data_IF_960234630442
#
_entry.id   IF_960234630442
#
_cell.length_a   1.000
_cell.length_b   1.000
_cell.length_c   1.000
_cell.angle_alpha   90.00
_cell.angle_beta   90.00
_cell.angle_gamma   90.00
#
_symmetry.space_group_name_H-M   'P 1'
#
loop_
_entity.id
_entity.type
_entity.pdbx_description
1 polymer ?
#
# COMPACT_ATOMS: atom_id res chain seq x y z
N UNK A 1 -25.75 -27.93 -6.15
CA UNK A 1 -25.02 -26.39 -6.39
C UNK A 1 -25.75 -24.64 -5.63
N UNK A 2 -24.79 -24.44 -4.17
CA UNK A 2 -25.25 -23.73 -2.97
C UNK A 2 -24.67 -22.17 -4.14
N UNK A 3 -25.76 -21.49 -4.50
CA UNK A 3 -25.22 -20.02 -5.37
C UNK A 3 -24.85 -19.17 -4.07
N UNK A 4 -23.93 -18.67 -3.60
CA UNK A 4 -23.19 -17.45 -2.75
C UNK A 4 -23.83 -16.49 -3.27
N UNK A 5 -24.90 -15.85 -2.81
CA UNK A 5 -25.85 -14.74 -2.90
C UNK A 5 -24.41 -13.57 -2.63
N UNK A 6 -23.62 -13.51 -3.18
CA UNK A 6 -22.64 -12.36 -2.66
C UNK A 6 -23.49 -10.70 -2.97
N UNK A 7 -23.74 -10.17 -2.14
CA UNK A 7 -24.19 -8.60 -1.81
C UNK A 7 -23.61 -7.93 -2.77
N UNK A 8 -24.17 -7.10 -4.06
CA UNK A 8 -23.18 -6.50 -4.72
C UNK A 8 -21.93 -6.11 -3.69
N UNK A 9 -22.35 -5.03 -2.36
CA UNK A 9 -21.68 -4.36 -1.58
C UNK A 9 -20.66 -5.32 -0.74
N UNK A 10 -20.25 -6.25 -0.70
CA UNK A 10 -19.18 -6.84 -0.17
C UNK A 10 -18.30 -7.27 -1.51
N UNK A 11 -18.76 -7.45 -2.84
CA UNK A 11 -17.64 -7.03 -4.17
C UNK A 11 -16.90 -6.27 -4.03
N UNK A 12 -17.98 -4.54 -3.77
CA UNK A 12 -17.12 -3.85 -3.81
C UNK A 12 -16.81 -3.45 -2.60
N UNK A 13 -16.70 -3.85 -1.47
CA UNK A 13 -15.45 -3.97 -0.75
C UNK A 13 -14.07 -4.68 -0.70
N UNK A 14 -14.39 -5.94 -1.00
CA UNK A 14 -13.24 -6.58 -1.51
C UNK A 14 -12.54 -6.02 -2.52
N UNK A 15 -12.92 -5.36 -3.32
CA UNK A 15 -12.45 -4.92 -4.55
C UNK A 15 -11.70 -3.54 -4.20
N UNK A 16 -12.11 -3.05 -3.22
CA UNK A 16 -11.57 -1.70 -2.62
C UNK A 16 -10.29 -2.26 -1.84
N UNK A 17 -10.49 -3.36 -0.88
CA UNK A 17 -9.54 -3.76 -0.54
C UNK A 17 -8.32 -4.59 -0.85
N UNK A 18 -8.66 -4.95 -2.31
CA UNK A 18 -7.44 -5.15 -2.86
C UNK A 18 -6.72 -4.32 -3.91
N UNK A 19 -7.49 -3.10 -4.24
CA UNK A 19 -6.44 -2.13 -4.63
C UNK A 19 -5.77 -1.39 -3.38
N UNK A 20 -6.26 -1.19 -2.30
CA UNK A 20 -5.02 -0.88 -0.90
C UNK A 20 -4.07 -1.63 -0.99
N UNK A 21 -4.13 -2.73 -0.57
CA UNK A 21 -3.09 -4.15 -0.58
C UNK A 21 -1.46 -3.66 -1.34
N UNK A 22 -2.82 -3.88 -3.08
CA UNK A 22 -2.13 -3.83 -4.19
C UNK A 22 -1.28 -2.08 -4.07
N UNK A 23 -2.07 -1.31 -4.05
CA UNK A 23 -1.48 -0.08 -3.51
C UNK A 23 -0.08 0.24 -2.55
N UNK A 24 0.07 -0.43 -1.34
CA UNK A 24 0.80 -0.58 -0.37
C UNK A 24 1.51 -1.51 -0.43
N UNK A 25 1.73 -2.46 -1.44
CA UNK A 25 2.75 -2.97 -2.15
C UNK A 25 3.30 -2.41 -3.32
N UNK A 26 3.18 -1.39 -4.06
CA UNK A 26 3.78 -0.56 -5.18
C UNK A 26 4.30 0.52 -4.22
N UNK A 27 3.84 0.96 -3.25
CA UNK A 27 4.67 1.90 -1.96
C UNK A 27 5.94 1.15 -1.62
N UNK A 28 5.49 -0.07 -1.18
CA UNK A 28 6.59 -0.88 -0.30
C UNK A 28 8.05 -0.90 -1.32
N UNK A 29 7.47 -1.57 -2.73
CA UNK A 29 8.83 -1.72 -3.73
C UNK A 29 9.77 -0.44 -4.12
N UNK A 30 9.01 0.67 -3.58
CA UNK A 30 10.26 1.78 -4.04
C UNK A 30 10.89 2.21 -2.95
N UNK A 31 10.05 1.16 -1.29
CA UNK A 31 11.09 1.39 -0.07
C UNK A 31 12.08 -0.03 0.45
N UNK A 32 11.86 -0.64 -0.47
CA UNK A 32 12.57 -2.12 -0.70
C UNK A 32 14.02 -2.14 -0.26
N UNK A 33 14.17 -1.36 -1.63
CA UNK A 33 15.71 -1.10 -1.82
C UNK A 33 16.84 -0.09 -1.48
N UNK A 34 16.11 0.15 -0.36
CA UNK A 34 16.83 1.22 0.52
C UNK A 34 16.69 0.76 2.24
N UNK A 35 15.53 -0.24 1.95
CA UNK A 35 16.16 -0.86 3.73
C UNK A 35 16.88 -1.52 4.26
N UNK A 36 17.92 -1.97 3.43
CA UNK A 36 19.85 -1.88 4.02
C UNK A 36 20.05 -0.29 4.69
N UNK A 37 19.79 0.56 4.49
CA UNK A 37 21.04 1.62 4.52
C UNK A 37 19.98 2.04 5.79
N UNK A 38 17.95 1.94 5.68
CA UNK A 38 17.78 2.19 6.84
C UNK A 38 18.08 1.52 8.37
N UNK A 39 18.32 -0.08 8.32
CA UNK A 39 18.93 -1.18 9.25
C UNK A 39 20.00 -0.92 9.39
N UNK A 40 21.02 -0.79 8.45
CA UNK A 40 22.29 -0.10 8.82
C UNK A 40 22.08 0.78 9.99
N UNK A 41 21.75 2.06 10.09
CA UNK A 41 21.84 3.30 10.89
C UNK A 41 20.85 2.79 12.60
N UNK A 42 20.14 1.45 12.39
CA UNK A 42 19.44 1.33 13.76
C UNK A 42 20.51 0.12 14.25
N UNK A 43 21.24 -1.08 13.45
CA UNK A 43 21.94 -2.11 13.30
C UNK A 43 22.63 -2.09 13.12
N UNK A 44 23.83 -1.32 12.92
CA UNK A 44 25.20 -1.06 12.18
C UNK A 44 26.06 -2.65 12.74
N UNK A 45 26.61 -2.64 13.78
CA UNK A 45 26.87 -4.09 14.09
C UNK A 45 26.28 -5.32 13.39
N UNK A 46 24.98 -5.47 13.87
CA UNK A 46 24.88 -7.02 13.26
C UNK A 46 24.32 -7.13 11.91
N UNK A 47 24.39 -6.06 11.04
CA UNK A 47 24.50 -5.56 9.34
C UNK A 47 25.74 -5.70 8.86
N UNK A 48 26.83 -5.79 9.67
CA UNK A 48 28.57 -6.11 8.83
C UNK A 48 28.31 -7.32 9.32
N UNK A 49 27.40 -8.22 10.11
CA UNK A 49 28.21 -9.83 10.04
C UNK A 49 28.02 -10.57 9.05
N UNK A 50 28.39 -11.22 8.42
CA UNK A 50 28.38 -12.18 7.33
C UNK A 50 27.47 -13.10 7.62
N UNK A 51 26.33 -13.66 5.99
CA UNK A 51 25.30 -14.11 6.19
C UNK A 51 25.26 -15.00 4.94
N UNK A 52 25.17 -16.29 5.31
CA UNK A 52 24.61 -17.13 4.19
C UNK A 52 25.36 -16.99 3.17
N UNK A 53 27.05 -17.16 2.78
CA UNK A 53 27.84 -16.62 1.89
C UNK A 53 28.11 -15.30 1.47
N UNK A 54 27.13 -14.22 2.04
CA UNK A 54 27.18 -12.80 1.28
C UNK A 54 28.17 -12.33 2.99
N UNK A 55 29.42 -11.43 2.39
CA UNK A 55 30.29 -10.67 3.04
C UNK A 55 29.53 -9.66 4.08
N UNK A 56 28.42 -9.05 3.97
CA UNK A 56 27.22 -8.78 5.24
C UNK A 56 26.25 -8.98 5.00
N UNK A 57 25.41 -8.82 6.18
CA UNK A 57 23.58 -9.15 6.41
C UNK A 57 23.29 -7.88 5.41
N UNK A 58 23.94 -6.46 5.23
CA UNK A 58 23.25 -5.63 4.37
C UNK A 58 23.28 -6.13 3.19
N UNK A 59 24.29 -6.25 2.83
CA UNK A 59 24.67 -6.61 1.11
C UNK A 59 23.52 -8.12 0.63
N UNK A 60 23.44 -8.79 1.82
CA UNK A 60 22.61 -10.46 2.00
C UNK A 60 21.01 -9.51 1.52
N UNK A 61 20.64 -8.09 2.40
CA UNK A 61 19.46 -7.81 2.12
C UNK A 61 19.42 -7.21 1.03
N UNK A 62 20.27 -6.23 0.65
CA UNK A 62 20.05 -5.82 -0.78
C UNK A 62 19.47 -6.68 -1.94
N UNK A 63 20.67 -7.63 -2.08
CA UNK A 63 20.29 -8.77 -2.92
C UNK A 63 19.31 -9.53 -3.24
N UNK A 64 18.83 -9.96 -1.79
CA UNK A 64 17.26 -10.20 -1.73
C UNK A 64 16.18 -9.47 -2.00
N UNK A 65 16.01 -7.76 -1.55
CA UNK A 65 15.26 -7.33 -2.29
C UNK A 65 15.06 -7.17 -3.79
N UNK A 66 16.29 -6.70 -4.24
CA UNK A 66 16.29 -7.08 -5.53
C UNK A 66 15.45 -8.09 -5.98
N UNK A 67 15.47 -9.58 -5.79
CA UNK A 67 15.19 -10.44 -6.39
C UNK A 67 13.36 -10.16 -6.07
N UNK A 68 12.95 -10.00 -5.15
CA UNK A 68 11.50 -9.85 -4.57
C UNK A 68 10.81 -9.12 -5.31
N UNK A 69 11.44 -7.83 -5.44
CA UNK A 69 11.06 -6.66 -6.36
C UNK A 69 10.14 -6.79 -7.47
N UNK A 70 10.53 -7.70 -8.21
CA UNK A 70 10.21 -7.76 -9.69
C UNK A 70 8.80 -9.08 -9.26
N UNK A 71 8.84 -9.91 -8.58
CA UNK A 71 7.27 -10.44 -8.31
C UNK A 71 7.14 -9.87 -7.75
N UNK A 72 6.82 -9.07 -6.70
CA UNK A 72 5.93 -8.39 -5.86
C UNK A 72 5.51 -6.89 -7.05
N UNK A 73 6.01 -6.66 -7.60
CA UNK A 73 5.63 -5.22 -8.76
C UNK A 73 4.87 -6.12 -9.32
N UNK A 74 5.24 -7.39 -10.00
CA UNK A 74 4.14 -7.98 -11.22
C UNK A 74 2.73 -8.52 -10.27
N UNK A 75 2.57 -9.14 -8.84
CA UNK A 75 1.63 -9.34 -8.16
C UNK A 75 1.07 -7.91 -8.06
N UNK A 76 1.62 -7.06 -7.34
CA UNK A 76 0.40 -5.79 -6.73
C UNK A 76 -0.23 -4.95 -8.37
N UNK A 77 0.78 -5.22 -9.69
CA UNK A 77 0.03 -4.98 -11.06
C UNK A 77 -0.90 -5.11 -11.15
N UNK A 78 -1.19 -6.73 -11.34
CA UNK A 78 -2.17 -7.69 -11.13
C UNK A 78 -3.72 -7.30 -10.32
N UNK A 79 -3.34 -6.64 -9.50
CA UNK A 79 -4.48 -6.58 -8.74
C UNK A 79 -4.93 -4.66 -8.82
N UNK A 80 -4.55 -4.24 -9.63
CA UNK A 80 -4.77 -2.95 -10.22
C UNK A 80 -4.59 -2.07 -8.85
N UNK A 81 -3.76 -1.54 -9.05
CA UNK A 81 -3.31 -0.63 -7.81
C UNK A 81 -4.08 0.48 -8.27
N UNK A 82 -3.56 1.84 -7.35
CA UNK A 82 -4.19 3.28 -7.26
C UNK A 82 -2.72 3.63 -8.37
N UNK A 83 -3.18 4.21 -9.31
CA UNK A 83 -2.13 4.84 -10.63
C UNK A 83 -0.99 5.59 -10.27
N UNK A 84 -1.37 6.35 -8.93
CA UNK A 84 0.15 7.37 -8.95
C UNK A 84 0.85 6.24 -8.18
N UNK A 85 0.98 5.10 -7.60
CA UNK A 85 1.59 4.65 -6.40
C UNK A 85 2.60 3.88 -7.25
N UNK A 86 2.40 3.45 -8.95
CA UNK A 86 3.58 3.36 -9.68
C UNK A 86 4.94 4.08 -9.62
N UNK A 87 4.74 5.54 -9.09
CA UNK A 87 5.89 6.15 -9.19
C UNK A 87 7.06 5.75 -7.89
N UNK A 88 6.47 5.15 -7.35
CA UNK A 88 7.51 4.53 -6.09
C UNK A 88 8.61 3.55 -6.75
N UNK A 89 8.17 2.42 -7.35
CA UNK A 89 9.08 1.21 -7.83
C UNK A 89 9.96 2.42 -8.87
N UNK A 90 9.35 3.27 -9.70
CA UNK A 90 9.84 3.88 -10.71
C UNK A 90 11.38 4.40 -10.46
N UNK A 91 10.77 5.74 -9.46
CA UNK A 91 11.66 6.53 -8.59
C UNK A 91 13.07 5.36 -8.10
N UNK A 92 12.81 4.36 -6.89
CA UNK A 92 13.25 3.91 -6.53
C UNK A 92 14.30 3.23 -7.62
N UNK A 93 14.09 2.35 -8.28
CA UNK A 93 15.04 1.94 -9.42
C UNK A 93 15.52 3.19 -10.40
N UNK A 94 15.11 4.22 -10.70
CA UNK A 94 15.73 5.17 -11.08
C UNK A 94 17.12 6.05 -10.69
N UNK A 95 16.63 5.92 -9.21
CA UNK A 95 17.90 5.63 -8.22
C UNK A 95 18.77 4.90 -8.27
N UNK A 96 18.44 3.59 -8.19
CA UNK A 96 19.45 2.76 -8.24
C UNK A 96 19.99 2.80 -9.44
N UNK A 97 20.06 3.03 -10.96
CA UNK A 97 20.26 3.11 -11.94
C UNK A 97 21.17 3.95 -11.82
N UNK A 98 20.63 5.34 -11.46
CA UNK A 98 21.48 6.89 -10.85
C UNK A 98 22.83 6.76 -10.43
N UNK A 99 22.75 5.67 -9.23
CA UNK A 99 24.05 6.07 -8.14
C UNK A 99 24.54 4.84 -8.74
N UNK A 100 24.46 3.48 -9.22
CA UNK A 100 25.47 2.69 -10.15
C UNK A 100 26.07 3.41 -10.96
N UNK A 101 25.53 4.30 -11.84
CA UNK A 101 26.10 4.89 -12.93
C UNK A 101 27.08 5.60 -12.36
N UNK A 102 26.60 6.81 -11.17
CA UNK A 102 27.17 7.51 -10.42
C UNK A 102 28.84 6.56 -10.19
N UNK A 103 28.95 6.13 -9.75
CA UNK A 103 29.78 5.15 -9.32
C UNK A 103 30.83 4.58 -10.08
N UNK A 104 30.00 4.33 -11.51
CA UNK A 104 31.40 3.97 -12.62
C UNK A 104 31.66 5.36 -13.63
N UNK A 105 31.33 6.24 -13.04
CA UNK A 105 31.43 7.57 -13.55
C UNK A 105 33.23 8.95 -12.44
N UNK A 106 32.84 7.61 -11.38
CA UNK A 106 33.77 8.17 -10.17
C UNK A 106 33.14 9.60 -9.53
N UNK A 107 32.19 9.70 -9.59
CA UNK A 107 30.94 10.61 -9.29
C UNK A 107 30.86 10.71 -7.46
N UNK A 108 30.91 11.11 -6.70
CA UNK A 108 30.43 10.70 -5.21
C UNK A 108 29.63 11.27 -4.49
N UNK A 109 28.38 10.23 -5.36
CA UNK A 109 27.06 10.40 -4.52
C UNK A 109 26.89 9.45 -3.32
N UNK A 110 26.04 10.57 -2.62
CA UNK A 110 25.84 10.30 -1.36
C UNK A 110 24.70 9.01 -1.36
N UNK A 111 24.02 7.74 -1.37
CA UNK A 111 23.28 7.23 -1.57
C UNK A 111 22.05 7.48 0.04
N UNK A 112 23.07 7.63 0.85
CA UNK A 112 22.25 7.55 2.24
C UNK A 112 21.27 8.92 2.15
N UNK A 113 21.47 9.99 2.11
CA UNK A 113 20.85 10.95 1.41
C UNK A 113 19.32 10.92 0.75
N UNK A 114 19.64 10.32 -0.44
CA UNK A 114 18.53 9.33 -1.63
C UNK A 114 17.91 9.01 -0.54
N UNK A 115 18.08 7.54 0.19
CA UNK A 115 17.48 6.88 0.80
C UNK A 115 16.60 7.20 1.95
N UNK A 116 16.59 8.43 2.84
CA UNK A 116 16.15 9.18 3.47
C UNK A 116 15.24 10.12 2.78
N UNK A 117 15.67 10.69 1.43
CA UNK A 117 14.28 11.64 0.68
C UNK A 117 13.18 10.53 -0.47
N UNK A 118 13.76 9.48 -0.34
CA UNK A 118 12.65 8.45 -0.70
C UNK A 118 11.77 8.17 0.53
N UNK A 119 12.37 7.38 1.39
CA UNK A 119 11.62 7.13 2.38
C UNK A 119 10.36 8.25 2.94
N UNK A 120 11.28 9.76 2.93
CA UNK A 120 10.01 10.48 3.18
C UNK A 120 8.78 10.92 1.97
N UNK A 121 9.49 10.69 0.65
CA UNK A 121 8.43 10.89 -0.18
C UNK A 121 7.29 9.76 0.49
N UNK A 122 7.76 8.67 0.75
CA UNK A 122 6.80 7.29 0.43
C UNK A 122 6.05 7.65 1.83
N UNK A 123 6.63 7.85 2.77
CA UNK A 123 5.94 8.41 4.59
C UNK A 123 4.62 9.33 4.10
N UNK A 124 4.98 10.73 3.29
CA UNK A 124 4.11 11.27 3.36
C UNK A 124 2.79 11.34 1.85
N UNK A 125 2.86 9.84 1.28
CA UNK A 125 1.94 9.94 0.67
C UNK A 125 1.47 8.35 1.02
N UNK A 126 1.75 7.65 1.74
CA UNK A 126 1.26 7.04 2.73
C UNK A 126 0.38 7.42 3.73
N UNK A 127 0.77 8.70 4.29
CA UNK A 127 -0.29 9.17 5.14
C UNK A 127 -1.33 9.94 4.01
N UNK A 128 -1.07 10.15 3.10
CA UNK A 128 -2.08 10.92 1.73
C UNK A 128 -3.16 9.93 1.72
N UNK A 129 -2.33 8.81 1.21
CA UNK A 129 -3.21 7.09 0.98
C UNK A 129 -4.26 7.04 2.49
N UNK A 130 -3.82 6.84 3.41
CA UNK A 130 -4.47 6.47 4.84
C UNK A 130 -5.83 7.63 5.05
N UNK A 131 -5.64 9.12 4.59
CA UNK A 131 -6.09 10.14 4.75
C UNK A 131 -7.39 10.00 4.04
N UNK A 132 -7.05 9.44 2.05
CA UNK A 132 -8.08 8.99 1.63
C UNK A 132 -9.32 7.73 1.92
N UNK A 133 -8.89 6.76 1.98
CA UNK A 133 -8.98 5.64 2.85
C UNK A 133 -9.98 5.65 3.51
N UNK A 134 -9.51 6.63 5.25
CA UNK A 134 -10.21 7.19 6.21
C UNK A 134 -11.19 7.77 5.77
N UNK A 135 -11.51 8.66 4.74
CA UNK A 135 -12.90 9.87 4.16
C UNK A 135 -13.53 8.64 3.88
N UNK A 136 -13.20 7.85 2.46
CA UNK A 136 -13.86 6.70 2.16
C UNK A 136 -14.65 5.99 2.76
N UNK A 137 -13.97 5.21 4.09
CA UNK A 137 -14.69 4.62 5.09
C UNK A 137 -15.89 5.25 5.57
N UNK A 138 -15.57 6.52 6.12
CA UNK A 138 -16.59 7.15 6.59
C UNK A 138 -17.83 7.20 5.77
N UNK A 139 -17.45 7.57 4.42
CA UNK A 139 -18.54 8.54 3.73
C UNK A 139 -19.53 6.71 3.50
N UNK A 140 -18.92 5.58 3.50
CA UNK A 140 -19.50 4.46 3.83
C UNK A 140 -20.49 4.24 4.59
N UNK A 141 -19.85 4.09 6.22
CA UNK A 141 -20.34 4.46 6.84
C UNK A 141 -21.79 5.06 7.51
N UNK A 142 -21.42 6.67 7.11
CA UNK A 142 -22.37 7.44 6.20
C UNK A 142 -23.56 7.36 5.77
N UNK A 143 -23.39 6.84 4.43
CA UNK A 143 -24.28 6.17 3.30
C UNK A 143 -25.04 4.65 4.50
N UNK A 144 -24.62 3.45 5.20
CA UNK A 144 -25.26 2.73 5.59
C UNK A 144 -26.24 3.16 6.35
N UNK A 145 -25.74 3.92 7.34
CA UNK A 145 -26.41 4.67 8.63
C UNK A 145 -27.68 5.56 7.77
N UNK A 146 -27.52 6.18 6.59
CA UNK A 146 -28.49 6.70 6.19
C UNK A 146 -29.98 5.85 5.66
N UNK A 147 -29.17 4.66 5.14
CA UNK A 147 -29.86 3.80 4.61
C UNK A 147 -30.98 3.37 5.97
N UNK A 148 -30.27 2.87 6.51
CA UNK A 148 -31.19 2.36 7.95
C UNK A 148 -32.07 2.91 8.47
N UNK A 149 -31.33 4.46 8.69
CA UNK A 149 -32.61 5.23 9.07
C UNK A 149 -34.01 5.25 7.82
N UNK A 150 -33.56 5.44 6.62
CA UNK A 150 -34.69 5.66 5.57
C UNK A 150 -35.61 4.45 6.05
N UNK A 151 -35.20 3.45 5.73
CA UNK A 151 -35.81 2.17 5.93
C UNK A 151 -36.49 2.12 7.19
N UNK A 152 -36.44 2.27 8.50
CA UNK A 152 -36.48 2.06 9.80
C UNK A 152 -37.75 3.31 10.00
N UNK A 153 -37.61 4.20 9.05
CA UNK A 153 -38.83 5.48 9.36
C UNK A 153 -40.05 5.15 7.97
N UNK A 154 -39.63 4.53 6.93
CA UNK A 154 -40.54 3.69 5.85
C UNK A 154 -41.27 2.98 6.71
N UNK A 155 -40.75 1.84 7.08
CA UNK A 155 -41.19 1.26 8.04
C UNK A 155 -42.52 1.50 9.07
N UNK A 156 -41.69 2.52 9.77
CA UNK A 156 -42.92 3.20 10.70
C UNK A 156 -44.09 3.71 10.00
N UNK A 157 -44.04 4.43 8.92
CA UNK A 157 -45.25 4.89 8.48
C UNK A 157 -46.07 3.57 7.91
N UNK A 158 -45.86 2.57 6.86
CA UNK A 158 -46.29 1.67 6.71
C UNK A 158 -47.41 1.12 7.71
N UNK A 159 -46.31 0.74 8.70
CA UNK A 159 -47.01 0.31 9.98
C UNK A 159 -47.97 1.47 11.16
N UNK A 160 -48.00 2.30 10.68
CA UNK A 160 -48.67 3.43 11.11
C UNK A 160 -50.31 3.08 10.23
N UNK A 161 -49.91 3.35 8.86
CA UNK A 161 -50.56 3.05 7.96
C UNK A 161 -51.91 2.38 7.95
N UNK A 162 -51.46 0.85 8.33
CA UNK A 162 -51.98 -0.50 8.36
C UNK A 162 -53.01 -0.59 9.61
N UNK A 163 -52.42 0.29 10.59
CA UNK A 163 -53.40 0.08 11.83
C UNK A 163 -55.05 1.13 12.07
N UNK A 164 -54.69 2.30 11.09
CA UNK A 164 -55.68 3.05 10.43
C UNK A 164 -56.71 2.51 9.33
N UNK A 165 -56.74 1.44 8.53
CA UNK A 165 -57.38 1.48 7.91
C UNK A 165 -58.45 0.28 8.58
N UNK A 166 -58.12 -0.22 9.92
CA UNK A 166 -58.59 -1.08 10.72
C UNK A 166 -60.07 -0.68 11.45
N UNK A 167 -60.28 0.54 11.31
CA UNK A 167 -61.15 1.32 11.42
C UNK A 167 -62.21 1.81 10.86
#
# INVERSE_FOLDING_TARGET
MTQINISQSNIKYIRIFLVFISSAMMVLSGVLPFMDNILVKFYPEQMKEPLGGFPSREIALFYFTLFVLPIMILIASKLKPYKYTYIFPIFSYSILIFGYAAKGFDYDFDFNVVAYISFFIVAIFIFKLFDKTLKYIRLIFEIDDYKTTVINRTTQYFDAQSINKTE
#
